data_IF_278306830391
#
_entry.id   IF_278306830391
#
_cell.length_a   1.000
_cell.length_b   1.000
_cell.length_c   1.000
_cell.angle_alpha   90.00
_cell.angle_beta   90.00
_cell.angle_gamma   90.00
#
_symmetry.space_group_name_H-M   'P 1'
#
loop_
_entity.id
_entity.type
_entity.pdbx_description
1 polymer ?
#
# COMPACT_ATOMS: atom_id res chain seq x y z
N UNK A 1 -0.55 0.14 -3.36
CA UNK A 1 -1.56 -0.09 -2.82
C UNK A 1 -2.07 1.00 -1.35
N UNK A 2 -1.33 0.49 -0.80
CA UNK A 2 -2.06 0.99 0.79
C UNK A 2 -1.57 2.35 0.97
N UNK A 3 0.05 2.18 0.79
CA UNK A 3 0.79 3.66 0.35
C UNK A 3 0.24 5.13 -0.34
N UNK A 4 -0.29 4.99 -1.23
CA UNK A 4 -0.43 5.96 -2.36
C UNK A 4 -1.81 6.28 -1.80
N UNK A 5 -2.81 5.42 -1.63
CA UNK A 5 -4.23 5.06 -1.05
C UNK A 5 -4.46 6.22 0.47
N UNK A 6 -3.08 6.19 1.24
CA UNK A 6 -3.03 6.44 2.98
C UNK A 6 -2.61 8.28 1.95
N UNK A 7 -1.78 8.31 1.21
CA UNK A 7 -0.90 9.65 0.95
C UNK A 7 -2.37 10.71 0.26
N UNK A 8 -2.68 9.52 -0.90
CA UNK A 8 -4.22 10.51 -1.71
C UNK A 8 -5.57 10.46 -0.49
N UNK A 9 -5.68 9.88 1.06
CA UNK A 9 -7.00 9.91 1.35
C UNK A 9 -6.19 11.34 2.29
N UNK A 10 -5.10 12.56 1.89
CA UNK A 10 -5.10 13.20 2.70
C UNK A 10 -5.51 13.29 4.25
N UNK A 11 -5.05 11.90 5.07
CA UNK A 11 -5.42 12.00 6.45
C UNK A 11 -4.38 12.39 7.21
N UNK A 12 -3.13 12.81 6.85
CA UNK A 12 -2.40 14.09 7.29
C UNK A 12 -2.65 15.50 6.36
N UNK A 13 -3.10 16.42 7.36
CA UNK A 13 -3.17 17.81 6.91
C UNK A 13 -1.89 18.25 6.47
N UNK A 14 -1.85 18.95 5.38
CA UNK A 14 -0.87 19.46 4.78
C UNK A 14 -0.06 20.51 5.86
N UNK A 15 -0.19 21.09 6.85
CA UNK A 15 0.30 21.86 8.05
C UNK A 15 1.14 21.21 8.57
N UNK A 16 0.81 19.62 8.71
CA UNK A 16 1.55 18.64 9.85
C UNK A 16 2.90 18.38 9.53
N UNK A 17 2.30 17.40 7.90
CA UNK A 17 3.92 16.41 7.32
C UNK A 17 3.61 16.78 5.71
N UNK A 18 4.97 17.74 5.36
CA UNK A 18 4.95 17.81 3.83
C UNK A 18 6.00 16.71 3.18
N UNK A 19 6.67 15.87 4.18
CA UNK A 19 7.67 15.15 3.52
C UNK A 19 7.27 13.76 3.44
N UNK A 20 7.58 13.28 2.12
CA UNK A 20 7.10 12.51 1.95
C UNK A 20 7.82 11.11 2.48
N UNK A 21 9.07 11.03 3.10
CA UNK A 21 9.75 10.14 3.78
C UNK A 21 9.12 9.67 5.02
N UNK A 22 8.66 11.22 5.57
CA UNK A 22 7.87 11.28 6.72
C UNK A 22 7.20 9.95 7.03
N UNK A 23 5.61 10.57 5.92
CA UNK A 23 4.44 9.41 6.03
C UNK A 23 4.69 8.36 5.39
N UNK A 24 5.89 8.03 4.81
CA UNK A 24 5.89 6.63 4.50
C UNK A 24 6.63 6.07 5.81
N UNK A 25 7.22 6.89 7.15
CA UNK A 25 7.14 6.14 7.99
C UNK A 25 6.00 6.08 8.93
N UNK A 26 4.51 6.73 8.34
CA UNK A 26 3.68 6.70 9.66
C UNK A 26 3.21 5.36 9.06
N UNK A 27 2.76 5.58 7.62
CA UNK A 27 2.28 4.55 6.71
C UNK A 27 2.53 2.94 7.55
N UNK A 28 4.01 3.15 7.42
CA UNK A 28 4.42 1.49 7.89
C UNK A 28 4.32 1.14 9.09
N UNK A 29 4.35 2.14 10.20
CA UNK A 29 3.72 1.71 11.42
C UNK A 29 2.04 1.80 11.68
N UNK A 30 1.28 2.76 11.06
CA UNK A 30 0.01 2.44 10.92
C UNK A 30 -0.24 1.28 10.47
N UNK A 31 0.10 0.63 9.84
CA UNK A 31 0.30 -0.88 8.83
C UNK A 31 0.83 -2.13 9.45
N UNK A 32 1.68 -1.83 10.41
CA UNK A 32 1.74 -2.92 11.60
C UNK A 32 0.85 -3.01 12.73
N UNK A 33 0.18 -1.78 12.84
CA UNK A 33 -0.69 -1.51 14.32
C UNK A 33 -1.60 -1.95 13.89
N UNK A 34 -2.44 -1.63 12.23
CA UNK A 34 -3.75 -2.17 11.51
C UNK A 34 -4.03 -3.48 12.07
N UNK A 35 -4.99 -4.19 12.58
CA UNK A 35 -5.80 -5.59 12.67
C UNK A 35 -5.92 -6.33 11.74
N UNK A 36 -5.84 -8.08 11.27
CA UNK A 36 -5.86 -8.18 10.36
C UNK A 36 -7.20 -8.21 9.51
N UNK A 37 -8.36 -7.72 9.88
CA UNK A 37 -9.49 -7.50 9.57
C UNK A 37 -9.23 -6.44 8.70
N UNK A 38 -8.61 -4.89 8.86
CA UNK A 38 -8.28 -3.85 8.38
C UNK A 38 -7.30 -4.07 7.31
N UNK A 39 -6.60 -4.71 7.48
CA UNK A 39 -5.60 -5.51 6.35
C UNK A 39 -6.04 -6.28 5.26
N UNK A 40 -7.17 -6.85 5.08
CA UNK A 40 -7.84 -8.00 4.47
C UNK A 40 -8.32 -7.34 3.03
N UNK A 41 -8.81 -6.23 3.04
CA UNK A 41 -8.95 -5.74 1.99
C UNK A 41 -7.70 -5.20 1.14
N UNK A 42 -7.02 -5.01 1.88
CA UNK A 42 -5.70 -4.58 0.93
C UNK A 42 -4.69 -5.93 0.56
N UNK A 43 -5.00 -7.03 1.47
CA UNK A 43 -4.39 -8.48 1.17
C UNK A 43 -4.82 -8.93 -0.75
N UNK A 44 -6.76 -8.61 -0.32
CA UNK A 44 -7.20 -9.30 -1.28
C UNK A 44 -6.84 -8.32 -2.89
N UNK A 45 -7.25 -7.09 -2.64
CA UNK A 45 -6.20 -6.62 -3.79
C UNK A 45 -5.09 -6.75 -4.15
N UNK A 46 -4.15 -6.97 -3.17
CA UNK A 46 -2.66 -7.38 -3.69
C UNK A 46 -2.66 -8.88 -4.36
N UNK A 47 -3.35 -9.77 -4.06
CA UNK A 47 -3.85 -10.73 -4.91
C UNK A 47 -4.35 -10.94 -5.67
N UNK A 48 -5.23 -10.13 -5.94
CA UNK A 48 -5.93 -9.60 -7.69
C UNK A 48 -4.81 -9.32 -8.26
N UNK A 49 -4.27 -8.10 -7.88
CA UNK A 49 -2.98 -7.69 -8.70
C UNK A 49 -2.32 -8.88 -9.33
N UNK A 50 -2.02 -9.46 -8.05
CA UNK A 50 -0.78 -10.48 -8.82
C UNK A 50 -1.44 -11.10 -9.65
N UNK A 51 -3.01 -11.65 -9.81
CA UNK A 51 -3.51 -12.64 -10.47
C UNK A 51 -3.30 -11.60 -11.89
N UNK A 52 -3.72 -10.50 -12.10
CA UNK A 52 -4.36 -9.72 -13.02
C UNK A 52 -2.89 -9.43 -13.65
N UNK A 53 -1.62 -9.39 -12.94
CA UNK A 53 0.12 -9.34 -13.69
C UNK A 53 0.29 -10.29 -14.03
N UNK A 54 -0.35 -11.95 -13.71
CA UNK A 54 0.50 -12.98 -13.93
C UNK A 54 -0.50 -13.46 -15.23
N UNK A 55 -1.70 -13.33 -15.12
CA UNK A 55 -2.75 -12.78 -16.94
C UNK A 55 -2.07 -11.82 -17.84
N UNK A 56 -1.50 -11.11 -17.56
CA UNK A 56 -1.55 -10.27 -18.26
C UNK A 56 0.21 -10.26 -18.96
N UNK A 57 1.09 -10.66 -17.78
CA UNK A 57 2.40 -11.21 -18.60
C UNK A 57 2.85 -12.50 -17.78
N UNK A 58 1.76 -13.57 -18.54
CA UNK A 58 2.82 -14.33 -18.01
C UNK A 58 3.96 -15.16 -18.26
N UNK A 59 5.10 -14.18 -18.83
CA UNK A 59 6.77 -14.64 -18.96
C UNK A 59 7.24 -13.54 -17.86
N UNK A 60 6.53 -13.27 -16.94
CA UNK A 60 6.98 -11.80 -16.01
C UNK A 60 7.47 -13.32 -15.00
N UNK A 61 9.19 -12.88 -15.27
CA UNK A 61 9.90 -13.62 -13.46
C UNK A 61 10.62 -12.65 -13.16
N UNK A 62 10.48 -12.46 -11.79
CA UNK A 62 10.91 -11.26 -10.83
C UNK A 62 12.06 -11.44 -11.23
N UNK A 63 13.15 -10.54 -11.60
CA UNK A 63 14.63 -10.46 -11.28
C UNK A 63 15.02 -9.92 -10.16
N UNK A 64 15.86 -9.97 -8.72
CA UNK A 64 15.83 -9.03 -8.29
C UNK A 64 16.96 -8.31 -8.12
#
# INVERSE_FOLDING_TARGET
LFRCDFIRQKRVPPSVERNTRNLSRIAGSLWKNMTSLEKQPWKMLAEQEKIEHAVRYPDYKYQP
#
